data_IF_487161876030
#
_entry.id   IF_487161876030
#
_cell.length_a   1.000
_cell.length_b   1.000
_cell.length_c   1.000
_cell.angle_alpha   90.00
_cell.angle_beta   90.00
_cell.angle_gamma   90.00
#
_symmetry.space_group_name_H-M   'P 1'
#
loop_
_entity.id
_entity.type
_entity.pdbx_description
1 polymer ?
#
# COMPACT_ATOMS: atom_id res chain seq x y z
N UNK A 1 -10.62 20.75 5.19
CA UNK A 1 -9.80 19.25 5.16
C UNK A 1 -10.64 18.37 4.01
N UNK A 2 -10.74 17.69 3.25
CA UNK A 2 -11.50 16.65 2.69
C UNK A 2 -11.09 15.49 3.24
N UNK A 3 -11.95 14.33 2.91
CA UNK A 3 -12.20 13.34 3.47
C UNK A 3 -10.96 12.42 3.02
N UNK A 4 -10.32 12.57 1.92
CA UNK A 4 -8.89 12.06 0.44
C UNK A 4 -7.82 12.83 1.63
N UNK A 5 -7.84 14.03 2.16
CA UNK A 5 -6.53 14.57 2.69
C UNK A 5 -6.72 13.53 4.43
N UNK A 6 -7.75 13.34 5.02
CA UNK A 6 -7.79 12.88 6.24
C UNK A 6 -7.41 11.18 5.61
N UNK A 7 -7.67 10.98 5.39
CA UNK A 7 -7.40 9.27 4.54
C UNK A 7 -5.98 9.03 4.80
N UNK A 8 -5.27 10.17 3.81
CA UNK A 8 -3.51 9.75 3.49
C UNK A 8 -2.82 10.59 5.15
N UNK A 9 -3.63 11.44 5.64
CA UNK A 9 -3.30 12.16 7.21
C UNK A 9 -3.16 10.89 7.84
N UNK A 10 -4.03 9.66 7.68
CA UNK A 10 -4.67 8.67 9.24
C UNK A 10 -3.25 7.73 8.30
N UNK A 11 -3.19 7.63 7.17
CA UNK A 11 -2.22 6.66 6.33
C UNK A 11 -0.84 6.62 6.78
N UNK A 12 -0.28 7.99 6.39
CA UNK A 12 1.13 8.09 7.02
C UNK A 12 1.52 8.17 8.69
N UNK A 13 0.66 8.10 9.61
CA UNK A 13 0.54 8.03 10.90
C UNK A 13 0.23 6.38 11.20
N UNK A 14 -0.12 5.63 10.10
CA UNK A 14 0.06 4.29 10.14
C UNK A 14 -1.68 3.88 11.08
N UNK A 15 -2.61 5.07 11.63
CA UNK A 15 -3.76 4.34 11.40
C UNK A 15 -4.73 4.09 10.43
N UNK A 16 -4.25 2.54 10.24
CA UNK A 16 -5.10 1.54 9.28
C UNK A 16 -6.34 2.13 9.39
N UNK A 17 -7.08 1.59 10.40
CA UNK A 17 -8.38 1.97 10.55
C UNK A 17 -9.01 2.98 10.45
N UNK A 18 -8.61 4.04 11.07
CA UNK A 18 -9.15 5.40 10.54
C UNK A 18 -9.13 6.07 9.01
N UNK A 19 -7.95 5.29 8.06
CA UNK A 19 -7.74 5.45 6.95
C UNK A 19 -8.68 4.71 6.43
N UNK A 20 -9.37 3.59 6.86
CA UNK A 20 -10.18 2.45 6.35
C UNK A 20 -11.29 3.25 5.76
N UNK A 21 -11.91 4.08 7.48
CA UNK A 21 -13.15 4.43 7.81
C UNK A 21 -13.33 5.55 6.34
N UNK A 22 -11.95 6.65 6.31
CA UNK A 22 -12.39 7.46 4.91
C UNK A 22 -12.38 6.73 3.81
N UNK A 23 -11.64 5.96 3.76
CA UNK A 23 -11.81 5.27 2.10
C UNK A 23 -13.08 4.32 1.94
N UNK A 24 -13.73 4.14 2.95
CA UNK A 24 -15.12 3.68 2.86
C UNK A 24 -16.16 4.63 2.75
N UNK A 25 -16.00 5.73 3.37
CA UNK A 25 -16.72 6.76 3.08
C UNK A 25 -16.53 7.43 1.75
N UNK A 26 -15.39 7.25 1.04
CA UNK A 26 -15.09 7.58 -0.26
C UNK A 26 -15.74 6.99 -1.08
N UNK A 27 -15.94 5.82 -0.94
CA UNK A 27 -16.28 4.43 -2.32
C UNK A 27 -17.20 4.74 -1.72
N UNK A 28 -17.85 5.18 -0.91
CA UNK A 28 -19.87 5.53 -1.10
C UNK A 28 -20.22 6.37 -1.71
N UNK A 29 -19.22 7.85 -1.45
CA UNK A 29 -20.14 9.05 -1.87
C UNK A 29 -19.17 9.97 -2.83
N UNK A 30 -17.62 9.57 -3.36
CA UNK A 30 -17.20 9.83 -4.47
C UNK A 30 -17.46 9.31 -5.68
N UNK A 31 -17.44 10.78 -6.39
CA UNK A 31 -17.34 10.39 -7.94
C UNK A 31 -15.87 10.43 -9.16
N UNK A 32 -15.30 10.17 -7.77
CA UNK A 32 -13.83 10.21 -9.02
C UNK A 32 -13.37 8.94 -9.61
N UNK A 33 -13.70 7.90 -8.34
CA UNK A 33 -13.28 6.31 -8.85
C UNK A 33 -13.72 5.16 -7.64
N UNK A 34 -14.68 4.76 -7.78
CA UNK A 34 -15.45 3.68 -7.05
C UNK A 34 -14.71 2.81 -6.46
N UNK A 35 -13.72 1.96 -7.81
CA UNK A 35 -12.43 1.35 -7.96
C UNK A 35 -11.64 1.36 -6.83
N UNK A 36 -11.03 2.53 -7.15
CA UNK A 36 -9.63 2.85 -6.20
C UNK A 36 -10.49 2.94 -5.10
N UNK A 37 -11.29 3.33 -4.60
CA UNK A 37 -11.56 3.28 -3.09
C UNK A 37 -12.12 2.03 -2.22
N UNK A 38 -12.75 1.52 -2.94
CA UNK A 38 -12.81 -0.31 -2.62
C UNK A 38 -11.32 -0.63 -2.42
N UNK A 39 -10.34 -0.50 -3.79
CA UNK A 39 -9.01 -1.54 -3.67
C UNK A 39 -8.54 -0.65 -2.14
N UNK A 40 -8.50 0.71 -2.18
CA UNK A 40 -8.17 1.66 -0.49
C UNK A 40 -8.17 0.75 0.66
N UNK A 41 -9.63 0.92 0.49
CA UNK A 41 -10.42 0.48 1.88
C UNK A 41 -10.24 -1.50 1.99
N UNK A 42 -9.70 -2.33 0.96
CA UNK A 42 -9.26 -3.42 0.90
C UNK A 42 -8.07 -3.45 1.77
N UNK A 43 -7.11 -2.58 0.91
CA UNK A 43 -5.62 -2.48 1.13
C UNK A 43 -5.29 -1.98 2.87
N UNK A 44 -6.29 -1.43 3.32
CA UNK A 44 -6.12 -0.48 4.56
C UNK A 44 -6.24 -1.61 5.86
N UNK A 45 -7.57 -2.58 5.17
CA UNK A 45 -8.06 -3.54 6.24
C UNK A 45 -7.30 -5.32 6.16
N UNK A 46 -6.34 -4.99 5.11
CA UNK A 46 -5.15 -6.05 4.82
C UNK A 46 -4.08 -5.89 5.41
N UNK A 47 -4.16 -4.53 6.21
CA UNK A 47 -2.56 -4.24 6.66
C UNK A 47 -2.87 -3.71 8.35
N UNK A 48 -4.56 -4.05 8.68
CA UNK A 48 -4.75 -4.25 10.12
C UNK A 48 -3.95 -4.70 10.97
N UNK A 49 -3.56 -4.78 12.21
CA UNK A 49 -3.18 -5.33 12.87
C UNK A 49 -4.05 -6.87 13.50
N UNK A 50 -3.72 -7.73 13.99
CA UNK A 50 -4.46 -9.08 14.41
C UNK A 50 -4.96 -8.80 15.46
N UNK A 51 -4.51 -7.95 16.29
CA UNK A 51 -5.46 -7.44 17.58
C UNK A 51 -6.37 -6.07 17.32
N UNK A 52 -6.91 -6.18 16.19
CA UNK A 52 -7.44 -4.71 15.75
C UNK A 52 -8.80 -5.32 15.05
N UNK A 53 -10.29 -5.75 16.39
CA UNK A 53 -10.88 -5.12 15.65
C UNK A 53 -11.35 -5.10 14.39
N UNK A 54 -12.02 -5.86 13.22
CA UNK A 54 -11.86 -5.39 11.55
C UNK A 54 -14.05 -4.50 11.76
N UNK A 55 -13.09 -3.12 10.99
CA UNK A 55 -14.85 -2.68 10.87
C UNK A 55 -15.81 -3.44 10.15
N UNK A 56 -16.92 -3.24 10.74
CA UNK A 56 -18.31 -3.81 10.25
C UNK A 56 -18.46 -4.97 9.41
N UNK A 57 -17.40 -5.66 10.21
CA UNK A 57 -17.21 -7.78 9.29
C UNK A 57 -16.91 -7.91 8.57
N UNK A 58 -16.39 -6.80 7.44
CA UNK A 58 -15.72 -7.03 6.28
C UNK A 58 -14.50 -8.02 6.01
N UNK A 59 -14.35 -8.05 5.07
CA UNK A 59 -13.08 -9.06 4.71
C UNK A 59 -12.69 -8.61 3.27
N UNK A 60 -10.88 -8.61 3.59
CA UNK A 60 -10.19 -7.96 2.74
C UNK A 60 -9.94 -8.80 1.43
N UNK A 61 -10.23 -9.91 1.29
CA UNK A 61 -10.28 -10.54 -0.07
C UNK A 61 -11.12 -10.52 -0.62
N UNK A 62 -12.42 -10.12 0.14
CA UNK A 62 -13.78 -10.18 -1.13
C UNK A 62 -14.12 -9.02 -1.67
N UNK A 63 -13.37 -7.65 -0.54
CA UNK A 63 -13.44 -6.44 -0.83
C UNK A 63 -12.25 -6.56 -2.48
N UNK A 64 -11.04 -7.06 -2.32
CA UNK A 64 -10.00 -7.26 -3.31
C UNK A 64 -11.27 -7.78 -4.91
N UNK A 65 -12.18 -8.87 -4.63
CA UNK A 65 -12.62 -9.71 -5.64
C UNK A 65 -13.73 -8.43 -6.23
N UNK A 66 -13.80 -7.75 -5.50
CA UNK A 66 -15.03 -6.56 -5.88
C UNK A 66 -14.59 -5.68 -6.80
N UNK A 67 -13.57 -4.97 -6.56
CA UNK A 67 -12.82 -3.93 -7.26
C UNK A 67 -13.45 -3.90 -8.53
N UNK A 68 -13.22 -4.67 -9.26
CA UNK A 68 -13.36 -4.99 -10.88
C UNK A 68 -14.31 -4.83 -11.40
N UNK A 69 -15.59 -4.70 -10.76
CA UNK A 69 -17.10 -4.88 -10.55
C UNK A 69 -17.13 -3.27 -10.64
N UNK A 70 -16.67 -2.16 -9.85
CA UNK A 70 -16.91 -0.92 -9.70
C UNK A 70 -15.94 -0.02 -11.16
N UNK A 71 -15.10 -0.99 -12.01
CA UNK A 71 -14.61 -0.29 -13.03
C UNK A 71 -15.67 1.20 -13.80
N UNK A 72 -15.09 2.19 -14.15
CA UNK A 72 -15.90 3.21 -15.02
C UNK A 72 -15.18 3.13 -15.84
N UNK A 73 -16.05 3.53 -17.16
CA UNK A 73 -15.48 3.98 -18.42
C UNK A 73 -15.61 5.54 -18.74
N UNK A 74 -14.73 6.24 -19.11
CA UNK A 74 -14.68 8.14 -19.16
C UNK A 74 -14.51 8.04 -20.82
N UNK A 75 -15.29 8.87 -21.58
CA UNK A 75 -14.73 8.59 -22.50
C UNK A 75 -14.54 7.17 -23.53
N UNK A 76 -14.77 6.05 -23.00
CA UNK A 76 -14.39 4.69 -23.61
C UNK A 76 -13.65 4.39 -22.92
N UNK A 77 -12.80 4.83 -21.94
CA UNK A 77 -11.45 4.35 -21.43
C UNK A 77 -11.80 4.23 -19.88
N UNK A 78 -11.10 3.08 -19.45
CA UNK A 78 -11.01 3.23 -17.99
C UNK A 78 -9.88 4.26 -17.26
N UNK A 79 -10.17 5.07 -16.38
CA UNK A 79 -9.02 5.54 -15.40
C UNK A 79 -7.75 4.94 -14.98
N UNK A 80 -6.41 5.11 -15.18
CA UNK A 80 -5.07 4.51 -15.16
C UNK A 80 -4.87 4.04 -13.92
N UNK A 81 -5.20 5.09 -12.93
CA UNK A 81 -5.73 4.18 -10.96
C UNK A 81 -6.84 3.18 -10.87
N UNK A 82 -7.82 3.44 -12.08
CA UNK A 82 -8.37 2.04 -11.73
C UNK A 82 -8.07 1.03 -12.44
N UNK A 83 -7.64 0.97 -13.65
CA UNK A 83 -6.70 -0.36 -14.13
C UNK A 83 -5.68 -1.07 -13.47
N UNK A 84 -4.92 -0.24 -12.79
CA UNK A 84 -3.61 -0.24 -11.52
C UNK A 84 -4.51 -1.22 -11.07
N UNK A 85 -5.89 -0.25 -9.60
CA UNK A 85 -6.53 -1.35 -8.45
C UNK A 85 -6.62 -2.78 -9.31
N UNK A 86 -7.28 -2.60 -9.84
CA UNK A 86 -7.94 -4.05 -10.96
C UNK A 86 -7.04 -5.12 -11.01
N UNK A 87 -5.12 -4.55 -11.39
CA UNK A 87 -4.53 -5.34 -12.08
C UNK A 87 -3.95 -6.07 -10.88
N UNK A 88 -3.90 -5.48 -9.51
CA UNK A 88 -3.03 -6.01 -8.56
C UNK A 88 -4.58 -6.80 -7.19
N UNK A 89 -5.81 -6.41 -7.96
CA UNK A 89 -7.27 -7.61 -6.90
C UNK A 89 -7.08 -8.23 -7.78
N UNK A 90 -6.73 -8.65 -9.30
CA UNK A 90 -6.96 -9.90 -9.63
C UNK A 90 -6.05 -11.15 -8.80
N UNK A 91 -5.25 -10.71 -7.88
CA UNK A 91 -4.49 -11.81 -7.28
C UNK A 91 -5.33 -12.16 -6.35
N UNK A 92 -6.25 -11.45 -5.92
CA UNK A 92 -7.30 -12.13 -4.95
C UNK A 92 -8.53 -13.43 -5.44
N UNK A 93 -8.38 -13.57 -6.69
CA UNK A 93 -9.53 -14.47 -7.57
C UNK A 93 -9.13 -15.31 -7.60
N UNK A 94 -8.04 -15.85 -7.27
CA UNK A 94 -8.09 -17.70 -6.36
C UNK A 94 -9.03 -18.03 -5.12
N UNK A 95 -9.26 -19.44 -4.79
CA UNK A 95 -9.77 -19.46 -3.32
C UNK A 95 -8.97 -19.25 -2.54
N UNK A 96 -7.40 -19.62 -2.69
CA UNK A 96 -6.45 -19.31 -1.89
C UNK A 96 -5.48 -18.48 -2.35
N UNK A 97 -6.04 -16.94 -2.07
CA UNK A 97 -5.29 -15.72 -3.00
C UNK A 97 -3.98 -15.31 -1.97
N UNK A 98 -2.64 -14.99 -3.12
CA UNK A 98 -1.66 -14.32 -2.25
C UNK A 98 -1.77 -13.18 -2.15
N UNK A 99 -1.69 -12.98 -0.89
CA UNK A 99 -1.98 -11.40 -0.54
C UNK A 99 -0.75 -10.74 -0.82
N UNK A 100 -1.18 -9.18 -1.25
CA UNK A 100 -0.34 -8.41 -1.39
C UNK A 100 0.46 -7.65 0.24
N UNK A 101 2.14 -7.53 0.41
CA UNK A 101 2.69 -7.56 0.95
C UNK A 101 2.12 -6.07 2.04
N UNK A 102 2.72 -4.85 0.75
CA UNK A 102 2.52 -3.77 1.45
C UNK A 102 1.19 -2.36 0.72
N UNK A 103 0.19 -3.09 0.53
CA UNK A 103 -0.60 -2.59 -0.86
C UNK A 103 -1.17 -1.31 -0.71
N UNK A 104 -0.70 -0.60 0.62
CA UNK A 104 -0.84 0.99 1.25
C UNK A 104 0.49 1.51 1.04
N UNK A 105 1.52 1.19 0.60
CA UNK A 105 2.92 1.59 0.63
C UNK A 105 3.12 1.49 -0.93
N UNK A 106 2.27 0.73 -1.47
CA UNK A 106 2.51 0.90 -3.01
C UNK A 106 1.50 2.01 -3.38
N UNK A 107 0.53 2.23 -2.94
CA UNK A 107 0.21 3.60 -3.37
C UNK A 107 0.66 4.96 -2.85
N UNK A 108 0.87 4.93 -1.69
CA UNK A 108 2.27 5.82 -1.59
C UNK A 108 2.92 6.00 -2.53
N UNK A 109 3.78 5.07 -2.76
CA UNK A 109 4.64 5.09 -4.14
C UNK A 109 4.10 5.83 -5.22
N UNK A 110 2.64 5.30 -5.92
CA UNK A 110 2.42 5.77 -6.88
C UNK A 110 1.85 6.90 -6.72
N UNK A 111 1.32 7.61 -5.76
CA UNK A 111 0.89 8.86 -5.23
C UNK A 111 2.32 10.00 -4.89
N UNK A 112 3.06 9.28 -5.36
CA UNK A 112 4.39 10.42 -4.63
C UNK A 112 4.27 10.72 -2.99
N UNK A 113 3.26 10.02 -2.05
CA UNK A 113 3.08 10.19 -0.94
C UNK A 113 4.62 9.83 0.32
N UNK A 114 5.45 9.28 -0.53
CA UNK A 114 6.36 9.27 0.54
C UNK A 114 7.23 11.00 0.64
N UNK A 115 6.96 12.01 -0.60
CA UNK A 115 7.73 13.18 -0.64
C UNK A 115 6.83 13.85 0.78
N UNK A 116 5.53 13.53 0.81
CA UNK A 116 4.99 14.05 1.83
C UNK A 116 5.50 13.99 3.45
N UNK A 117 6.03 12.84 4.07
CA UNK A 117 6.41 12.94 5.08
C UNK A 117 8.45 12.99 5.36
N UNK A 118 8.74 13.76 4.24
CA UNK A 118 10.47 13.78 4.20
C UNK A 118 10.76 14.46 5.25
N UNK A 119 10.37 15.51 5.71
CA UNK A 119 10.76 16.23 6.92
C UNK A 119 9.93 15.78 7.94
N UNK A 120 9.43 14.47 8.50
CA UNK A 120 9.00 13.90 9.39
C UNK A 120 9.76 12.52 9.48
N UNK A 121 10.51 12.86 10.18
CA UNK A 121 11.17 11.08 10.61
C UNK A 121 10.79 10.26 11.22
N UNK A 122 9.79 10.76 12.21
CA UNK A 122 8.92 9.73 12.75
C UNK A 122 7.96 9.51 12.00
N UNK A 123 7.10 9.53 11.01
CA UNK A 123 6.56 9.28 9.85
C UNK A 123 7.33 8.66 8.93
N UNK A 124 8.31 8.51 8.57
CA UNK A 124 8.93 7.83 7.82
C UNK A 124 9.76 6.70 8.58
N UNK A 125 10.08 6.71 9.59
CA UNK A 125 10.40 5.58 10.78
C UNK A 125 9.29 4.79 11.01
N UNK A 126 8.05 5.38 10.51
CA UNK A 126 7.03 4.27 11.05
C UNK A 126 6.76 3.64 9.49
N UNK A 127 6.63 4.49 8.34
CA UNK A 127 6.49 3.70 6.86
C UNK A 127 7.69 2.50 6.98
N UNK A 128 9.16 2.38 7.36
CA UNK A 128 10.49 2.04 7.20
C UNK A 128 10.41 0.26 8.27
N UNK A 129 9.36 0.88 9.38
CA UNK A 129 9.07 -0.46 10.32
C UNK A 129 8.09 -1.45 9.90
N UNK A 130 6.74 -0.50 8.74
CA UNK A 130 6.00 -0.99 8.44
C UNK A 130 6.43 -2.37 7.01
N UNK A 131 7.50 -1.80 6.07
CA UNK A 131 8.45 -1.94 5.55
C UNK A 131 9.15 -3.60 5.90
N UNK A 132 9.88 -3.20 6.59
CA UNK A 132 10.50 -4.61 7.23
C UNK A 132 10.35 -5.66 8.30
N UNK A 133 8.62 -5.12 8.43
CA UNK A 133 7.77 -6.30 9.27
C UNK A 133 7.23 -7.17 7.89
N UNK A 134 7.18 -6.10 6.91
CA UNK A 134 6.53 -7.37 5.34
C UNK A 134 7.54 -7.76 5.25
N UNK A 135 8.76 -7.15 4.90
CA UNK A 135 9.78 -8.26 4.32
C UNK A 135 10.35 -9.44 5.04
N UNK A 136 10.32 -9.23 6.05
CA UNK A 136 10.40 -10.43 7.25
C UNK A 136 9.35 -11.49 6.86
N UNK A 137 8.36 -11.36 6.76
CA UNK A 137 6.70 -12.12 6.40
C UNK A 137 6.95 -12.80 5.08
N UNK A 138 7.76 -12.41 3.74
CA UNK A 138 7.48 -12.65 2.81
C UNK A 138 9.05 -13.57 2.80
N UNK A 139 10.06 -13.45 3.74
CA UNK A 139 11.32 -14.45 3.48
C UNK A 139 10.74 -15.54 4.05
N UNK A 140 9.56 -15.83 4.92
CA UNK A 140 8.97 -16.75 5.76
C UNK A 140 8.14 -17.55 4.64
N UNK A 141 7.16 -16.92 3.81
CA UNK A 141 6.42 -17.35 3.14
C UNK A 141 7.12 -17.54 1.20
N UNK A 142 7.96 -18.80 1.36
CA UNK A 142 8.78 -19.39 0.10
C UNK A 142 8.06 -19.06 -0.78
N UNK A 143 6.78 -18.59 -1.42
CA UNK A 143 5.84 -18.68 -2.46
C UNK A 143 6.11 -17.36 -3.27
N UNK A 144 6.49 -15.87 -2.60
CA UNK A 144 6.49 -14.79 -3.29
C UNK A 144 7.09 -14.82 -4.54
N UNK A 145 6.75 -15.31 -5.99
CA UNK A 145 7.82 -14.83 -6.83
C UNK A 145 7.11 -13.65 -7.77
N UNK A 146 6.22 -13.28 -7.21
CA UNK A 146 5.62 -11.88 -7.98
C UNK A 146 5.40 -10.86 -7.92
N UNK A 147 6.61 -10.15 -6.40
CA UNK A 147 6.47 -8.84 -5.93
C UNK A 147 7.78 -8.35 -5.97
N UNK A 148 8.74 -9.09 -6.32
CA UNK A 148 10.36 -8.86 -5.78
C UNK A 148 10.82 -7.53 -5.91
N UNK A 149 9.91 -6.56 -6.84
CA UNK A 149 10.59 -5.41 -7.29
C UNK A 149 9.83 -4.11 -6.44
N UNK A 150 8.46 -4.60 -5.64
CA UNK A 150 8.06 -3.18 -5.41
C UNK A 150 8.87 -3.08 -3.57
N UNK A 151 9.40 -4.10 -3.05
CA UNK A 151 9.56 -3.60 -1.43
C UNK A 151 10.78 -3.09 -1.86
N UNK A 152 11.89 -3.40 -2.87
CA UNK A 152 12.69 -2.90 -2.76
C UNK A 152 13.00 -1.24 -3.24
N UNK A 153 11.54 -1.01 -4.24
CA UNK A 153 11.31 0.13 -4.57
C UNK A 153 11.08 1.10 -3.31
N UNK A 154 10.49 0.75 -2.50
CA UNK A 154 10.11 1.38 -1.21
C UNK A 154 11.24 1.52 -0.47
N UNK A 155 11.65 0.74 -0.25
CA UNK A 155 13.42 0.80 0.35
C UNK A 155 14.44 1.86 -0.03
N UNK A 156 14.10 1.34 -1.54
CA UNK A 156 14.71 3.01 -2.07
C UNK A 156 14.43 4.12 -1.98
N UNK A 157 13.09 4.60 -2.22
CA UNK A 157 12.64 6.05 -1.52
C UNK A 157 12.75 6.32 -0.58
N UNK A 158 12.42 5.35 0.94
CA UNK A 158 12.89 5.62 2.23
C UNK A 158 14.04 5.81 2.34
N UNK A 159 15.55 5.10 1.72
CA UNK A 159 16.36 4.90 1.74
C UNK A 159 17.03 6.83 1.50
N UNK A 160 16.53 7.03 0.13
CA UNK A 160 16.82 8.51 -0.54
C UNK A 160 15.86 9.79 0.38
N UNK A 161 14.95 9.73 1.16
CA UNK A 161 14.51 9.85 2.44
C UNK A 161 15.95 10.13 3.59
N UNK A 162 16.34 9.20 4.04
CA UNK A 162 17.19 9.06 4.45
C UNK A 162 18.20 10.02 4.83
N UNK A 163 19.15 9.73 3.11
CA UNK A 163 20.12 10.71 2.75
C UNK A 163 19.61 12.36 3.11
N UNK A 164 18.32 12.82 2.80
CA UNK A 164 18.21 14.08 3.17
C UNK A 164 17.64 14.63 4.32
N UNK A 165 17.88 13.30 5.47
CA UNK A 165 17.80 13.45 6.58
C UNK A 165 18.65 13.83 6.97
N UNK A 166 19.97 13.45 6.42
CA UNK A 166 21.32 13.68 7.11
C UNK A 166 21.98 12.14 7.62
N UNK A 167 21.04 11.31 7.49
CA UNK A 167 20.75 9.47 8.32
C UNK A 167 21.80 9.04 7.01
N UNK A 168 22.71 8.92 6.50
CA UNK A 168 23.49 8.29 5.64
C UNK A 168 23.78 7.20 5.58
N UNK A 169 24.39 6.47 6.93
CA UNK A 169 24.88 4.98 7.38
C UNK A 169 23.92 3.91 7.09
N UNK A 170 22.24 5.06 7.27
CA UNK A 170 21.07 4.05 7.51
C UNK A 170 20.58 3.98 5.77
N UNK A 171 20.78 4.75 5.19
CA UNK A 171 20.00 5.04 3.73
C UNK A 171 21.43 3.98 3.05
N UNK A 172 22.43 3.69 3.46
CA UNK A 172 23.42 3.26 2.93
C UNK A 172 22.72 1.58 3.29
N UNK A 173 23.18 0.94 4.03
CA UNK A 173 22.23 -0.08 4.70
C UNK A 173 20.48 -0.41 3.76
N UNK A 174 19.71 0.08 3.76
CA UNK A 174 18.83 0.34 3.09
C UNK A 174 18.90 -0.06 1.94
N UNK A 175 19.88 1.29 0.59
CA UNK A 175 20.18 0.77 -0.22
C UNK A 175 21.44 -0.76 -0.88
N UNK A 176 21.83 -0.99 -0.10
CA UNK A 176 22.13 -2.35 -0.23
C UNK A 176 21.21 -3.22 0.06
N UNK A 177 20.38 -3.39 1.03
CA UNK A 177 18.75 -4.22 1.21
C UNK A 177 18.15 -4.08 -0.19
N UNK A 178 17.90 -3.26 -0.72
CA UNK A 178 17.14 -3.14 -1.93
C UNK A 178 17.69 -3.76 -3.14
N UNK A 179 18.68 -3.45 -3.19
CA UNK A 179 19.44 -4.43 -4.18
C UNK A 179 19.92 -5.61 -4.35
N UNK A 180 19.73 -6.12 -2.65
CA UNK A 180 20.21 -7.68 -2.88
C UNK A 180 18.70 -8.31 -3.02
N UNK A 181 17.44 -7.95 -2.35
CA UNK A 181 16.17 -8.49 -2.47
C UNK A 181 16.00 -8.51 -4.29
N UNK A 182 16.62 -7.78 -5.10
CA UNK A 182 16.57 -7.26 -6.24
C UNK A 182 16.93 -8.68 -7.15
N UNK A 183 18.11 -8.95 -6.69
CA UNK A 183 19.18 -9.80 -7.25
C UNK A 183 18.39 -11.75 -6.95
N UNK A 184 17.80 -11.45 -5.78
CA UNK A 184 17.03 -12.91 -5.78
C UNK A 184 15.75 -12.93 -6.54
N UNK A 185 15.50 -12.14 -6.90
CA UNK A 185 14.09 -12.04 -8.16
C UNK A 185 14.78 -12.41 -9.48
N UNK A 186 15.78 -12.79 -10.18
CA UNK A 186 16.62 -13.34 -11.11
C UNK A 186 16.79 -14.70 -11.46
#
# INVERSE_FOLDING_TARGET
>A
MCYWELMWCFTYKRAWKMAYFYADLLSKESRWSKAMYVYMKAAYLSMLREDEARPFGEDEVDLFRQVSTFKQKIAGKSPPTEKFAIRKARRYKAHCPIRLPVPVLEMMYMWNGFSMISMRPELTEGMMQTLVEAEHSLLDEKKIRFDHYLVPNCLVELGLLYIDQGRRDEAIKLLHKARCVHAVGH
#
